data_IF_481292444739
#
_entry.id   IF_481292444739
#
_cell.length_a   1.000
_cell.length_b   1.000
_cell.length_c   1.000
_cell.angle_alpha   90.00
_cell.angle_beta   90.00
_cell.angle_gamma   90.00
#
_symmetry.space_group_name_H-M   'P 1'
#
loop_
_entity.id
_entity.type
_entity.pdbx_description
1 polymer ?
#
# COMPACT_ATOMS: atom_id res chain seq x y z
N UNK A 1 -12.09 0.41 14.96
CA UNK A 1 -11.31 1.60 14.73
C UNK A 1 -12.58 2.53 14.12
N UNK A 2 -12.97 4.01 14.39
CA UNK A 2 -13.55 4.97 13.04
C UNK A 2 -12.79 5.28 12.42
N UNK A 3 -14.22 5.01 11.38
CA UNK A 3 -13.55 5.73 9.52
C UNK A 3 -12.05 5.92 8.75
N UNK A 4 -12.14 4.66 8.26
CA UNK A 4 -10.88 4.58 7.52
C UNK A 4 -10.66 5.58 6.57
N UNK A 5 -11.41 6.47 5.77
CA UNK A 5 -11.35 6.97 4.81
C UNK A 5 -10.23 8.38 4.67
N UNK A 6 -9.79 8.92 6.08
CA UNK A 6 -8.61 9.49 6.37
C UNK A 6 -7.28 9.09 6.12
N UNK A 7 -7.25 7.87 6.78
CA UNK A 7 -5.97 6.69 6.53
C UNK A 7 -5.74 6.56 4.96
N UNK A 8 -6.99 5.49 4.44
CA UNK A 8 -6.38 5.66 3.24
C UNK A 8 -5.70 5.92 2.24
N UNK A 9 -6.62 7.53 2.28
CA UNK A 9 -5.68 8.38 1.61
C UNK A 9 -4.53 8.89 1.55
N UNK A 10 -4.43 9.02 3.05
CA UNK A 10 -2.52 8.95 3.47
C UNK A 10 -1.89 8.53 3.24
N UNK A 11 -2.53 7.00 2.98
CA UNK A 11 -1.14 5.88 3.07
C UNK A 11 -1.39 5.80 1.42
N UNK A 12 -2.23 6.36 0.03
CA UNK A 12 -2.31 6.32 -0.97
C UNK A 12 -1.35 7.00 -1.78
N UNK A 13 -1.20 8.43 -0.40
CA UNK A 13 -0.26 9.48 -1.21
C UNK A 13 0.98 9.27 -0.73
N UNK A 14 1.75 8.53 0.48
CA UNK A 14 2.66 8.19 0.90
C UNK A 14 3.26 7.07 0.16
N UNK A 15 2.24 6.27 -0.55
CA UNK A 15 2.97 5.08 -0.80
C UNK A 15 3.01 5.76 -2.65
N UNK A 16 1.98 6.70 -3.53
CA UNK A 16 2.33 7.31 -4.52
C UNK A 16 3.50 8.35 -4.31
N UNK A 17 3.81 8.59 -3.65
CA UNK A 17 5.23 9.85 -3.41
C UNK A 17 6.54 8.82 -3.33
N UNK A 18 6.63 7.27 -3.00
CA UNK A 18 7.64 6.83 -2.82
C UNK A 18 7.94 6.02 -4.08
N UNK A 19 9.48 5.70 -4.61
CA UNK A 19 10.34 4.80 -5.50
C UNK A 19 9.93 3.30 -4.79
N UNK A 20 10.32 2.54 -6.03
CA UNK A 20 10.41 0.99 -5.71
C UNK A 20 10.96 0.62 -4.30
N UNK A 21 12.68 0.99 -4.65
CA UNK A 21 12.90 0.92 -3.29
C UNK A 21 12.88 1.30 -2.67
N UNK A 22 12.27 2.82 -2.09
CA UNK A 22 11.94 3.07 -0.65
C UNK A 22 10.96 2.52 -0.25
N UNK A 23 9.99 2.01 -1.34
CA UNK A 23 8.47 1.37 -0.65
C UNK A 23 9.16 -0.57 -0.12
N UNK A 24 10.09 -0.89 -0.75
CA UNK A 24 10.89 -1.95 -0.15
C UNK A 24 11.71 -1.84 0.93
N UNK A 25 12.23 -0.66 1.52
CA UNK A 25 12.67 -0.49 2.48
C UNK A 25 11.52 -0.69 3.65
N UNK A 26 10.78 0.40 3.70
CA UNK A 26 9.23 0.81 4.27
C UNK A 26 9.09 -0.89 4.42
N UNK A 27 8.58 -1.77 3.98
CA UNK A 27 8.27 -3.31 3.60
C UNK A 27 8.81 -3.84 4.60
N UNK A 28 10.47 -3.96 4.50
CA UNK A 28 11.26 -4.71 5.93
C UNK A 28 11.06 -3.95 6.66
N UNK A 29 11.20 -2.58 6.71
CA UNK A 29 11.17 -1.96 8.61
C UNK A 29 10.30 -2.16 9.36
N UNK A 30 8.73 -2.31 8.18
CA UNK A 30 7.76 -2.53 9.14
C UNK A 30 7.79 -4.62 9.62
N UNK A 31 8.35 -5.20 8.79
CA UNK A 31 8.26 -6.13 9.15
C UNK A 31 9.00 -6.46 10.18
N UNK A 32 10.30 -5.85 10.60
CA UNK A 32 11.32 -6.00 11.69
C UNK A 32 10.34 -4.72 13.32
N UNK A 33 9.40 -4.31 12.70
CA UNK A 33 8.94 -3.31 13.92
C UNK A 33 7.72 -4.52 14.55
N UNK A 34 6.68 -4.32 13.80
CA UNK A 34 5.32 -5.04 13.91
C UNK A 34 5.29 -6.39 13.78
N UNK A 35 6.29 -7.21 12.96
CA UNK A 35 6.46 -8.68 12.87
C UNK A 35 4.92 -9.39 12.37
N UNK A 36 4.72 -8.46 11.37
CA UNK A 36 3.94 -8.80 9.89
C UNK A 36 4.70 -8.24 8.62
N UNK A 37 3.54 -8.46 8.10
CA UNK A 37 3.95 -7.91 6.73
C UNK A 37 2.98 -6.72 6.40
N UNK A 38 3.70 -5.46 5.80
CA UNK A 38 2.42 -4.62 5.48
C UNK A 38 1.12 -4.54 4.57
N UNK A 39 1.88 -5.42 3.48
CA UNK A 39 0.25 -6.16 2.70
C UNK A 39 -0.72 -6.99 3.06
N UNK A 40 0.03 -7.79 4.35
CA UNK A 40 -1.25 -8.73 4.81
C UNK A 40 -1.97 -7.66 6.00
N UNK A 41 -1.60 -6.91 6.36
CA UNK A 41 -2.12 -6.45 7.46
C UNK A 41 -2.76 -5.54 7.00
N UNK A 42 -2.44 -4.63 5.78
CA UNK A 42 -3.25 -3.39 4.78
C UNK A 42 -4.45 -4.51 4.00
N UNK A 43 -4.18 -5.35 3.74
CA UNK A 43 -5.41 -6.60 3.28
C UNK A 43 -6.39 -6.85 4.03
N UNK A 44 -5.83 -7.39 5.11
CA UNK A 44 -6.55 -7.54 5.77
C UNK A 44 -8.24 -6.20 6.79
N UNK A 45 -6.94 -5.32 6.58
CA UNK A 45 -8.01 -4.11 7.09
C UNK A 45 -8.86 -3.58 6.31
N UNK A 46 -8.68 -3.35 4.93
CA UNK A 46 -9.34 -2.56 4.07
C UNK A 46 -9.53 -3.32 2.59
N UNK A 47 -10.43 -3.22 1.74
CA UNK A 47 -11.10 -3.22 0.45
C UNK A 47 -11.16 -2.23 -0.63
N UNK A 48 -11.76 -2.37 -1.76
CA UNK A 48 -11.60 -1.92 -3.02
C UNK A 48 -10.35 -2.05 -3.35
N UNK A 49 -10.15 -0.09 -3.46
CA UNK A 49 -9.20 0.24 -4.67
C UNK A 49 -7.82 0.35 -4.13
N UNK A 50 -7.93 0.64 -2.69
CA UNK A 50 -6.25 0.64 -2.03
C UNK A 50 -6.08 -0.80 -1.92
N UNK A 51 -6.95 -1.99 -1.74
CA UNK A 51 -6.43 -3.26 -2.01
C UNK A 51 -5.78 -3.54 -3.05
N UNK A 52 -6.21 -2.78 -4.07
CA UNK A 52 -5.95 -3.51 -5.59
C UNK A 52 -3.98 -2.70 -5.64
N UNK A 53 -4.46 -1.58 -5.03
CA UNK A 53 -2.89 -0.59 -4.98
C UNK A 53 -1.90 -1.34 -4.32
N UNK A 54 -1.98 -1.55 -3.16
CA UNK A 54 -1.09 -2.41 -2.34
C UNK A 54 -0.60 -3.36 -2.92
N UNK A 55 -1.65 -4.37 -3.57
CA UNK A 55 -1.23 -5.68 -4.35
C UNK A 55 -0.40 -5.10 -5.67
N UNK A 56 -0.73 -4.47 -6.59
CA UNK A 56 0.35 -3.93 -7.51
C UNK A 56 1.68 -3.75 -6.85
N UNK A 57 1.78 -2.83 -5.94
CA UNK A 57 3.33 -2.18 -5.33
C UNK A 57 4.09 -3.81 -5.04
N UNK A 58 3.35 -4.39 -4.41
CA UNK A 58 4.20 -5.80 -4.18
C UNK A 58 4.89 -6.51 -5.10
N UNK A 59 3.74 -6.79 -5.96
CA UNK A 59 4.39 -7.72 -7.46
C UNK A 59 5.40 -7.02 -8.14
N UNK A 60 5.68 -5.69 -7.74
CA UNK A 60 6.73 -4.80 -8.53
C UNK A 60 6.62 -4.95 -9.83
N UNK A 61 4.83 -4.52 -10.61
CA UNK A 61 4.66 -4.38 -11.77
C UNK A 61 4.54 -2.63 -11.51
N UNK A 62 5.00 -2.45 -12.68
CA UNK A 62 5.40 -0.98 -12.42
C UNK A 62 4.19 0.03 -11.97
N UNK A 63 4.51 0.84 -11.27
CA UNK A 63 2.99 1.78 -10.29
C UNK A 63 2.00 2.13 -11.09
N UNK A 64 3.09 3.14 -12.26
CA UNK A 64 2.06 3.54 -13.44
C UNK A 64 0.53 3.12 -13.69
N UNK A 65 0.90 2.02 -13.61
CA UNK A 65 -0.41 0.65 -14.24
C UNK A 65 -1.22 0.46 -12.90
N UNK A 66 -1.13 0.68 -11.86
CA UNK A 66 -1.81 0.42 -10.55
C UNK A 66 -2.25 1.43 -10.09
N UNK A 67 -1.74 2.69 -10.71
CA UNK A 67 -2.80 4.26 -10.69
C UNK A 67 -3.76 3.60 -11.46
N UNK A 68 -3.56 3.83 -13.08
CA UNK A 68 -4.65 3.44 -13.96
C UNK A 68 -5.83 2.55 -13.33
N UNK A 69 -5.52 1.50 -12.40
CA UNK A 69 -6.43 0.26 -12.30
C UNK A 69 -7.41 0.83 -11.32
N UNK A 70 -6.88 2.39 -10.22
CA UNK A 70 -7.82 2.63 -9.35
C UNK A 70 -8.19 4.08 -9.60
N UNK A 71 -8.04 4.54 -10.24
CA UNK A 71 -8.52 5.40 -11.44
C UNK A 71 -9.77 5.64 -12.34
N UNK A 72 -10.43 4.08 -12.36
CA UNK A 72 -11.32 4.11 -13.29
C UNK A 72 -12.55 3.27 -12.87
#
# INVERSE_FOLDING_TARGET
MKGLGVDEDSLIEIICSRTNQELQEINRVYVEVYKTGLERDIVSNTSGDFHKLVVALTKGEEQRMALLLIMN
#
